data_IF_719993799532
#
_entry.id   IF_719993799532
#
_cell.length_a   1.000
_cell.length_b   1.000
_cell.length_c   1.000
_cell.angle_alpha   90.00
_cell.angle_beta   90.00
_cell.angle_gamma   90.00
#
_symmetry.space_group_name_H-M   'P 1'
#
loop_
_entity.id
_entity.type
_entity.pdbx_description
1 polymer ?
#
# COMPACT_ATOMS: atom_id res chain seq x y z
N UNK A 1 -2.38 -3.23 -10.48
CA UNK A 1 -1.59 -2.41 -10.29
C UNK A 1 -0.73 -0.87 -10.72
N UNK A 2 0.33 -1.21 -12.14
CA UNK A 2 0.51 -0.23 -13.15
C UNK A 2 -0.86 0.59 -13.91
N UNK A 3 -1.91 -0.61 -14.31
CA UNK A 3 -3.14 -0.06 -14.74
C UNK A 3 -3.93 0.82 -14.23
N UNK A 4 -4.07 0.55 -13.18
CA UNK A 4 -4.59 1.54 -11.92
C UNK A 4 -4.25 2.99 -11.49
N UNK A 5 -3.07 2.85 -11.51
CA UNK A 5 -1.95 3.56 -11.52
C UNK A 5 -2.41 4.33 -12.56
N UNK A 6 -2.20 4.44 -14.32
CA UNK A 6 -2.54 4.92 -14.77
C UNK A 6 -4.05 5.22 -15.61
N UNK A 7 -4.87 4.79 -14.17
CA UNK A 7 -6.26 4.95 -14.78
C UNK A 7 -6.57 4.22 -16.20
N UNK A 8 -6.02 3.43 -16.64
CA UNK A 8 -5.60 2.37 -17.86
C UNK A 8 -7.09 2.09 -18.23
N UNK A 9 -7.83 0.95 -17.41
CA UNK A 9 -8.65 0.26 -17.56
C UNK A 9 -10.02 0.96 -18.08
N UNK A 10 -10.44 1.84 -17.56
CA UNK A 10 -11.32 2.91 -17.82
C UNK A 10 -11.05 3.62 -18.77
N UNK A 11 -10.25 3.89 -19.23
CA UNK A 11 -9.57 4.85 -20.70
C UNK A 11 -9.72 3.63 -21.69
N UNK A 12 -9.56 2.42 -21.67
CA UNK A 12 -9.49 1.39 -22.96
C UNK A 12 -11.03 0.77 -23.07
N UNK A 13 -11.84 0.99 -22.24
CA UNK A 13 -13.76 0.80 -21.84
C UNK A 13 -14.05 2.24 -22.54
N UNK A 14 -13.75 3.01 -22.10
CA UNK A 14 -14.38 4.54 -22.57
C UNK A 14 -13.80 4.74 -24.67
N UNK A 15 -12.94 3.77 -25.19
CA UNK A 15 -12.54 3.24 -26.44
C UNK A 15 -13.64 2.20 -26.89
N UNK A 16 -14.10 1.85 -26.12
CA UNK A 16 -14.97 0.44 -26.83
C UNK A 16 -14.27 -0.73 -26.83
N UNK A 17 -13.27 -1.39 -25.29
CA UNK A 17 -12.52 -1.87 -25.38
C UNK A 17 -13.09 -2.76 -24.39
N UNK A 18 -13.50 -3.70 -24.39
CA UNK A 18 -13.95 -4.98 -23.16
C UNK A 18 -12.79 -5.27 -22.62
N UNK A 19 -12.36 -4.25 -21.61
CA UNK A 19 -11.77 -5.26 -20.35
C UNK A 19 -12.07 -6.01 -19.68
N UNK A 20 -11.21 -6.84 -19.13
CA UNK A 20 -11.26 -8.52 -18.31
C UNK A 20 -10.32 -8.63 -17.39
N UNK A 21 -10.23 -8.43 -16.07
CA UNK A 21 -9.62 -8.90 -15.55
C UNK A 21 -9.23 -10.12 -14.92
N UNK A 22 -8.41 -11.05 -15.07
CA UNK A 22 -7.94 -12.33 -15.01
C UNK A 22 -7.99 -12.88 -13.43
N UNK A 23 -6.59 -11.81 -12.80
CA UNK A 23 -7.29 -12.30 -11.07
C UNK A 23 -8.05 -12.23 -10.36
N UNK A 24 -8.66 -13.59 -9.63
CA UNK A 24 -10.17 -14.11 -9.25
C UNK A 24 -10.31 -12.99 -8.64
N UNK A 25 -9.01 -12.33 -7.38
CA UNK A 25 -10.14 -11.11 -6.39
C UNK A 25 -9.97 -9.92 -7.32
N UNK A 26 -9.23 -9.68 -8.17
CA UNK A 26 -9.33 -8.13 -9.11
C UNK A 26 -10.83 -8.32 -10.17
N UNK A 27 -10.81 -9.61 -10.61
CA UNK A 27 -12.19 -9.95 -11.07
C UNK A 27 -13.41 -9.46 -10.59
N UNK A 28 -13.54 -10.06 -9.12
CA UNK A 28 -14.71 -9.85 -8.29
C UNK A 28 -14.65 -8.23 -8.02
N UNK A 29 -13.81 -7.69 -8.19
CA UNK A 29 -13.83 -6.46 -7.74
C UNK A 29 -14.75 -5.72 -9.21
N UNK A 30 -13.73 -6.05 -10.09
CA UNK A 30 -14.46 -5.54 -11.30
C UNK A 30 -15.81 -5.84 -11.76
N UNK A 31 -16.20 -6.97 -10.84
CA UNK A 31 -18.04 -7.26 -10.83
C UNK A 31 -18.89 -6.28 -9.98
N UNK A 32 -17.85 -6.13 -8.99
CA UNK A 32 -18.81 -5.25 -7.65
C UNK A 32 -18.48 -3.58 -8.14
N UNK A 33 -17.94 -3.33 -9.07
CA UNK A 33 -17.27 -2.17 -9.35
C UNK A 33 -16.07 -0.94 -8.56
N UNK A 34 -15.80 -2.37 -7.15
CA UNK A 34 -15.20 -1.67 -6.33
C UNK A 34 -13.60 -1.54 -6.99
N UNK A 35 -13.11 -0.97 -5.92
CA UNK A 35 -11.58 -1.00 -5.47
C UNK A 35 -10.28 -1.75 -5.03
N UNK A 36 -9.09 -2.26 -5.11
CA UNK A 36 -8.49 -2.91 -4.83
C UNK A 36 -8.17 -1.95 -2.92
N UNK A 37 -8.55 -2.87 -2.29
CA UNK A 37 -7.85 -2.84 -0.69
C UNK A 37 -6.55 -2.85 -0.31
N UNK A 38 -6.22 -3.90 -0.97
CA UNK A 38 -4.72 -4.51 -0.67
C UNK A 38 -3.76 -4.51 -1.84
N UNK A 39 -2.65 -5.00 -2.02
CA UNK A 39 -1.66 -4.92 -3.04
C UNK A 39 -1.61 -6.49 -3.60
N UNK A 40 -1.48 -7.19 -2.80
CA UNK A 40 -1.55 -8.80 -3.25
C UNK A 40 -2.60 -9.59 -3.07
N UNK A 41 -3.49 -8.90 -2.20
CA UNK A 41 -5.33 -9.37 -2.13
C UNK A 41 -6.25 -8.33 -2.15
N UNK A 42 -6.29 -8.26 -3.50
CA UNK A 42 -7.45 -6.94 -3.81
C UNK A 42 -8.86 -6.91 -3.19
N UNK A 43 -9.32 -8.57 -3.00
CA UNK A 43 -10.54 -8.33 -2.32
C UNK A 43 -10.77 -8.72 -1.19
N UNK A 44 -9.95 -7.92 -0.29
CA UNK A 44 -9.45 -9.21 0.77
C UNK A 44 -10.49 -8.49 2.05
N UNK A 45 -11.61 -7.67 1.81
CA UNK A 45 -12.73 -6.60 2.09
C UNK A 45 -13.91 -7.39 2.10
N UNK A 46 -14.01 -8.65 0.85
CA UNK A 46 -15.06 -9.11 0.39
C UNK A 46 -15.05 -10.55 0.96
N UNK A 47 -16.09 -10.81 1.83
CA UNK A 47 -16.38 -11.89 2.60
C UNK A 47 -17.15 -12.85 1.53
N UNK A 48 -16.37 -14.27 1.17
CA UNK A 48 -17.42 -15.23 0.54
C UNK A 48 -18.34 -15.27 0.34
N UNK A 49 -19.60 -15.06 1.39
CA UNK A 49 -20.94 -15.18 1.16
C UNK A 49 -21.25 -13.67 0.41
N UNK A 50 -20.76 -12.94 0.09
CA UNK A 50 -20.62 -11.59 -0.82
C UNK A 50 -20.55 -12.10 -1.79
N UNK A 51 -18.98 -12.39 -2.42
CA UNK A 51 -18.74 -13.60 -3.51
C UNK A 51 -20.07 -14.23 -4.00
N UNK A 52 -20.08 -14.97 -3.56
CA UNK A 52 -21.35 -15.98 -3.64
C UNK A 52 -22.47 -15.63 -4.15
N UNK A 53 -23.27 -14.33 -3.43
CA UNK A 53 -24.31 -13.32 -3.77
C UNK A 53 -23.95 -12.80 -5.01
N UNK A 54 -22.97 -12.36 -5.20
CA UNK A 54 -22.28 -11.83 -6.46
C UNK A 54 -22.11 -12.60 -7.60
N UNK A 55 -22.05 -13.91 -7.45
CA UNK A 55 -21.75 -14.90 -8.99
C UNK A 55 -22.94 -15.72 -9.24
N UNK A 56 -24.35 -15.63 -8.12
CA UNK A 56 -25.35 -15.76 -8.57
C UNK A 56 -25.81 -14.91 -9.15
N UNK A 57 -25.66 -13.50 -9.23
CA UNK A 57 -26.15 -12.57 -10.04
C UNK A 57 -25.68 -12.41 -11.31
N UNK A 58 -24.25 -12.13 -11.09
CA UNK A 58 -23.64 -11.83 -12.45
C UNK A 58 -23.19 -13.40 -13.71
N UNK A 59 -22.97 -14.50 -12.83
CA UNK A 59 -23.06 -15.86 -13.27
C UNK A 59 -23.79 -16.86 -13.08
N UNK A 60 -25.20 -16.57 -12.74
CA UNK A 60 -25.96 -17.67 -12.43
C UNK A 60 -25.94 -18.81 -12.07
N UNK A 61 -24.87 -18.58 -11.01
CA UNK A 61 -24.72 -19.59 -10.22
C UNK A 61 -25.84 -19.83 -8.84
N UNK A 62 -25.55 -21.22 -8.26
CA UNK A 62 -26.55 -21.77 -7.00
C UNK A 62 -26.64 -20.55 -6.32
N UNK A 63 -27.97 -20.74 -6.21
CA UNK A 63 -28.33 -19.63 -5.32
C UNK A 63 -27.80 -19.96 -3.53
N UNK A 64 -27.26 -18.99 -3.13
CA UNK A 64 -26.93 -18.77 -1.43
C UNK A 64 -25.78 -19.93 -1.75
N UNK A 65 -25.24 -20.69 -2.50
CA UNK A 65 -23.91 -21.29 -2.51
C UNK A 65 -22.85 -20.40 -2.37
N UNK A 66 -21.90 -20.43 -0.93
CA UNK A 66 -20.73 -19.73 -0.86
C UNK A 66 -19.44 -20.84 -0.35
N UNK A 67 -19.48 -22.09 -0.95
CA UNK A 67 -18.66 -22.52 -1.31
C UNK A 67 -16.87 -22.50 -1.74
N UNK A 68 -16.03 -21.81 -1.22
CA UNK A 68 -15.06 -21.44 -1.91
C UNK A 68 -14.48 -22.28 -3.58
N UNK A 69 -14.52 -23.72 -3.10
CA UNK A 69 -14.40 -24.77 -4.48
C UNK A 69 -15.43 -24.04 -5.36
N UNK A 70 -16.31 -24.33 -5.32
CA UNK A 70 -17.52 -24.08 -5.87
C UNK A 70 -17.83 -23.02 -6.78
N UNK A 71 -17.15 -21.54 -6.21
CA UNK A 71 -17.07 -20.41 -6.53
C UNK A 71 -15.75 -20.38 -7.78
N UNK A 72 -14.46 -20.62 -6.72
CA UNK A 72 -13.68 -20.84 -7.84
C UNK A 72 -13.84 -21.77 -9.46
N UNK A 73 -14.89 -23.11 -9.46
CA UNK A 73 -14.78 -23.27 -10.75
C UNK A 73 -15.68 -22.50 -11.40
N UNK A 74 -16.73 -21.85 -10.39
CA UNK A 74 -17.79 -21.12 -11.30
C UNK A 74 -16.44 -19.77 -12.52
N UNK A 75 -16.16 -19.14 -11.62
CA UNK A 75 -15.10 -18.17 -11.74
C UNK A 75 -14.50 -18.54 -13.16
N UNK A 76 -13.27 -19.80 -12.69
CA UNK A 76 -12.99 -20.58 -13.76
C UNK A 76 -13.48 -20.77 -15.55
N UNK A 77 -15.00 -21.49 -15.26
CA UNK A 77 -15.66 -21.37 -15.98
C UNK A 77 -15.72 -19.92 -17.18
N UNK A 78 -16.06 -19.18 -16.18
CA UNK A 78 -16.48 -17.82 -16.98
C UNK A 78 -15.15 -16.92 -17.69
N UNK A 79 -13.65 -17.63 -17.00
CA UNK A 79 -12.86 -16.84 -17.35
C UNK A 79 -12.40 -17.63 -18.34
N UNK A 80 -12.23 -18.97 -18.49
CA UNK A 80 -12.15 -20.07 -19.53
C UNK A 80 -12.45 -19.19 -20.79
N UNK A 81 -13.76 -18.94 -21.10
CA UNK A 81 -14.06 -18.10 -22.36
C UNK A 81 -13.76 -16.95 -22.85
N UNK A 82 -13.41 -16.17 -21.89
CA UNK A 82 -12.82 -15.01 -22.18
C UNK A 82 -11.47 -15.50 -22.81
N UNK A 83 -10.64 -16.28 -21.51
CA UNK A 83 -9.06 -16.34 -22.38
C UNK A 83 -8.99 -17.11 -23.93
N UNK A 84 -10.17 -17.90 -24.53
CA UNK A 84 -9.99 -18.31 -25.30
C UNK A 84 -10.51 -17.51 -26.40
N UNK A 85 -11.42 -16.30 -26.49
CA UNK A 85 -11.69 -14.95 -27.34
C UNK A 85 -10.71 -13.87 -27.08
N UNK A 86 -9.70 -14.15 -26.78
CA UNK A 86 -9.18 -12.60 -26.16
C UNK A 86 -8.21 -12.25 -27.57
N UNK A 87 -8.39 -10.62 -27.57
CA UNK A 87 -7.44 -10.47 -28.83
C UNK A 87 -6.30 -9.99 -28.51
N UNK A 88 -6.26 -9.60 -27.04
CA UNK A 88 -5.16 -9.38 -26.44
C UNK A 88 -4.47 -9.57 -24.74
N UNK A 89 -3.51 -9.78 -24.98
CA UNK A 89 -2.97 -9.51 -23.25
C UNK A 89 -2.20 -8.65 -22.96
N UNK A 90 -2.67 -8.47 -21.41
CA UNK A 90 -1.75 -7.01 -20.86
C UNK A 90 -1.33 -7.61 -19.50
N UNK A 91 -0.30 -7.68 -19.41
CA UNK A 91 0.19 -8.29 -18.04
C UNK A 91 1.11 -7.21 -17.28
N UNK A 92 1.07 -6.91 -16.04
CA UNK A 92 2.24 -5.96 -15.36
C UNK A 92 3.58 -7.13 -15.73
N UNK A 93 4.77 -6.49 -14.86
CA UNK A 93 5.96 -7.31 -14.39
C UNK A 93 6.38 -7.19 -12.99
N UNK A 94 6.33 -8.22 -12.55
CA UNK A 94 7.31 -8.21 -10.94
C UNK A 94 8.43 -7.61 -11.11
N UNK A 95 9.62 -8.00 -12.47
CA UNK A 95 10.33 -7.86 -11.97
C UNK A 95 11.00 -7.81 -13.91
N UNK A 96 12.09 -7.26 -14.18
CA UNK A 96 12.33 -7.24 -16.12
C UNK A 96 13.92 -7.24 -15.73
N UNK A 97 14.95 -8.05 -16.61
CA UNK A 97 16.27 -8.69 -16.78
C UNK A 97 16.65 -7.69 -17.93
N UNK A 98 17.37 -6.76 -17.47
CA UNK A 98 18.26 -6.12 -18.33
C UNK A 98 19.35 -6.60 -19.35
N UNK A 99 20.15 -7.71 -18.81
CA UNK A 99 20.58 -8.32 -19.59
C UNK A 99 20.15 -9.64 -20.76
N UNK A 100 19.11 -10.00 -20.37
CA UNK A 100 18.36 -10.94 -21.10
C UNK A 100 16.51 -10.13 -22.01
N UNK A 101 16.79 -9.51 -21.67
CA UNK A 101 15.39 -8.58 -22.05
C UNK A 101 14.03 -9.32 -21.27
N UNK A 102 14.22 -10.24 -20.75
CA UNK A 102 12.94 -11.19 -19.82
C UNK A 102 12.16 -10.30 -18.98
N UNK A 103 10.75 -10.21 -19.11
CA UNK A 103 9.61 -9.98 -18.27
C UNK A 103 9.40 -10.99 -17.60
N UNK A 104 9.45 -10.88 -15.90
CA UNK A 104 9.55 -11.34 -15.15
C UNK A 104 7.86 -11.43 -14.31
N UNK A 105 6.56 -12.19 -14.65
CA UNK A 105 5.40 -12.66 -13.44
C UNK A 105 5.47 -13.46 -12.73
N UNK A 106 5.18 -13.31 -11.49
CA UNK A 106 5.14 -14.01 -10.63
C UNK A 106 3.51 -14.15 -9.83
N UNK A 107 2.87 -15.07 -10.08
CA UNK A 107 1.49 -15.67 -9.70
C UNK A 107 1.22 -16.98 -9.38
N UNK A 108 -0.11 -17.16 -8.19
CA UNK A 108 -0.08 -18.11 -7.91
C UNK A 108 -1.41 -18.91 -8.76
N UNK A 109 -1.92 -18.43 -9.97
CA UNK A 109 -3.49 -18.98 -10.02
C UNK A 109 -3.13 -19.21 -11.60
N UNK A 110 -1.53 -18.77 -12.51
CA UNK A 110 -1.77 -19.05 -13.62
C UNK A 110 -2.55 -17.89 -14.81
N UNK A 111 -3.20 -17.17 -13.98
CA UNK A 111 -3.75 -16.31 -15.22
C UNK A 111 -3.54 -15.70 -15.84
N UNK A 112 -1.70 -15.12 -16.06
CA UNK A 112 -1.03 -14.50 -16.73
C UNK A 112 -0.49 -15.61 -17.86
N UNK A 113 -0.34 -16.82 -17.22
CA UNK A 113 0.32 -17.78 -18.62
C UNK A 113 -0.81 -18.04 -19.56
N UNK A 114 -2.18 -18.24 -18.83
CA UNK A 114 -3.18 -18.78 -19.12
C UNK A 114 -3.60 -17.24 -20.68
N UNK A 115 -3.65 -15.98 -19.50
CA UNK A 115 -3.67 -14.91 -20.70
C UNK A 115 -3.25 -14.85 -21.75
N UNK A 116 -1.73 -15.20 -21.56
CA UNK A 116 -0.41 -14.61 -22.62
C UNK A 116 -0.81 -16.59 -23.95
N UNK A 117 -1.39 -17.22 -23.42
CA UNK A 117 -1.14 -18.31 -24.16
C UNK A 117 -1.42 -18.14 -25.61
N UNK A 118 -3.17 -17.73 -25.90
CA UNK A 118 -3.91 -17.67 -26.93
C UNK A 118 -3.62 -16.14 -27.94
N UNK A 119 -4.21 -15.11 -27.21
CA UNK A 119 -3.86 -13.90 -27.90
C UNK A 119 -2.70 -13.84 -29.27
N UNK A 120 -2.65 -13.50 -30.44
CA UNK A 120 -1.32 -12.85 -30.94
C UNK A 120 -0.93 -11.53 -30.36
N UNK A 121 -1.52 -10.81 -29.70
CA UNK A 121 -0.67 -9.37 -29.43
C UNK A 121 -0.90 -9.55 -27.98
N UNK A 122 0.45 -9.72 -27.42
CA UNK A 122 0.90 -9.42 -26.15
C UNK A 122 1.42 -8.15 -25.23
N UNK A 123 1.27 -7.54 -24.38
CA UNK A 123 1.79 -6.11 -24.03
C UNK A 123 2.52 -6.58 -22.35
N UNK A 124 3.19 -5.98 -22.31
CA UNK A 124 3.77 -6.34 -20.66
C UNK A 124 4.03 -4.96 -20.77
N UNK A 125 3.30 -4.50 -19.27
CA UNK A 125 3.49 -3.14 -19.16
C UNK A 125 4.42 -2.84 -17.47
N UNK A 126 5.29 -1.79 -17.30
CA UNK A 126 5.91 -1.83 -15.66
C UNK A 126 6.51 -0.55 -15.37
N UNK A 127 6.82 -0.39 -14.38
CA UNK A 127 7.45 0.84 -13.78
C UNK A 127 8.91 0.34 -14.34
N UNK A 128 9.75 1.52 -14.80
CA UNK A 128 10.68 1.57 -14.61
C UNK A 128 12.04 0.57 -13.05
N UNK A 129 11.01 0.73 -12.32
CA UNK A 129 12.05 0.33 -10.48
C UNK A 129 11.89 -0.68 -10.62
N UNK A 130 11.39 -1.84 -11.75
CA UNK A 130 11.18 -3.15 -11.77
C UNK A 130 12.51 -3.84 -12.10
N UNK A 131 13.50 -3.16 -13.31
CA UNK A 131 14.71 -3.67 -13.60
C UNK A 131 15.52 -4.07 -13.43
N UNK A 132 15.92 -5.19 -12.87
CA UNK A 132 16.89 -6.09 -12.77
C UNK A 132 18.42 -5.67 -13.54
N UNK A 133 19.55 -5.93 -12.82
CA UNK A 133 20.52 -6.15 -14.27
C UNK A 133 20.49 -7.68 -14.48
N UNK A 134 20.52 -8.68 -14.47
CA UNK A 134 20.60 -10.12 -13.96
C UNK A 134 19.52 -10.99 -13.62
N UNK A 135 19.71 -12.21 -13.86
CA UNK A 135 19.27 -13.46 -13.65
C UNK A 135 19.59 -13.95 -11.79
N UNK A 136 21.14 -13.27 -11.53
CA UNK A 136 21.20 -13.46 -9.69
C UNK A 136 20.26 -12.49 -9.36
N UNK A 137 20.52 -11.71 -9.72
CA UNK A 137 19.59 -10.57 -8.81
C UNK A 137 18.38 -10.81 -8.69
N UNK A 138 17.93 -11.38 -10.01
CA UNK A 138 16.61 -11.68 -10.17
C UNK A 138 16.05 -13.11 -8.81
N UNK A 139 16.96 -14.05 -8.64
CA UNK A 139 16.75 -15.41 -7.97
C UNK A 139 16.64 -14.75 -6.41
N UNK A 140 17.27 -13.52 -6.02
CA UNK A 140 17.09 -12.86 -4.79
C UNK A 140 15.74 -12.22 -4.95
N UNK A 141 15.36 -11.96 -5.91
CA UNK A 141 14.21 -11.26 -5.43
C UNK A 141 12.89 -11.70 -5.42
N UNK A 142 12.91 -13.06 -6.38
CA UNK A 142 11.77 -13.54 -6.55
C UNK A 142 11.79 -14.74 -5.48
N UNK A 143 12.50 -15.09 -4.51
CA UNK A 143 12.06 -15.28 -3.04
C UNK A 143 12.15 -14.65 -2.10
N UNK A 144 12.14 -13.42 -1.77
CA UNK A 144 11.84 -11.85 -1.15
C UNK A 144 10.80 -11.99 -1.20
N UNK A 145 10.05 -11.65 -2.71
CA UNK A 145 8.70 -11.60 -3.20
C UNK A 145 7.31 -12.57 -2.37
N UNK A 146 8.09 -13.61 -2.58
CA UNK A 146 7.16 -14.62 -2.14
C UNK A 146 6.68 -15.24 -0.92
N UNK A 147 7.99 -15.09 -0.43
CA UNK A 147 8.24 -15.46 1.37
C UNK A 147 7.22 -13.49 1.78
N UNK A 148 7.45 -13.18 1.55
CA UNK A 148 7.58 -11.43 2.19
C UNK A 148 5.89 -11.25 1.61
N UNK A 149 5.35 -11.95 0.74
CA UNK A 149 3.72 -11.40 0.20
C UNK A 149 3.06 -12.31 1.03
N UNK A 150 2.90 -13.94 1.18
CA UNK A 150 1.77 -14.66 1.30
C UNK A 150 2.86 -15.88 1.96
N UNK A 151 4.05 -15.76 2.58
CA UNK A 151 4.76 -16.99 3.32
C UNK A 151 5.47 -18.32 2.55
N UNK A 152 5.35 -18.27 1.09
CA UNK A 152 5.91 -19.29 0.13
C UNK A 152 7.52 -19.11 0.19
N UNK A 153 7.81 -20.43 -0.40
CA UNK A 153 9.78 -20.36 -0.66
C UNK A 153 9.22 -19.61 -1.86
N UNK A 154 8.79 -19.93 -2.96
CA UNK A 154 8.34 -19.38 -4.33
C UNK A 154 7.34 -19.32 -4.71
N UNK A 155 6.79 -18.44 -5.45
CA UNK A 155 5.14 -18.12 -5.86
C UNK A 155 4.83 -19.66 -7.25
N UNK A 156 3.92 -19.89 -7.40
CA UNK A 156 3.37 -21.43 -8.07
C UNK A 156 3.96 -21.23 -9.18
N UNK A 157 3.92 -20.30 -10.19
CA UNK A 157 4.02 -19.77 -11.27
C UNK A 157 4.89 -18.42 -11.40
N UNK A 158 6.36 -18.64 -11.44
CA UNK A 158 7.21 -17.90 -12.06
C UNK A 158 7.56 -17.59 -13.40
N UNK A 159 6.94 -17.29 -14.42
CA UNK A 159 6.81 -17.25 -15.94
C UNK A 159 7.44 -15.79 -15.92
N UNK A 160 8.38 -16.65 -17.13
CA UNK A 160 9.15 -15.96 -18.08
C UNK A 160 9.33 -15.36 -19.49
N UNK A 161 9.01 -14.18 -20.04
CA UNK A 161 8.30 -13.71 -21.34
C UNK A 161 9.65 -13.41 -21.84
N UNK A 162 10.16 -13.46 -23.08
CA UNK A 162 11.00 -13.14 -23.91
C UNK A 162 11.11 -12.30 -25.05
N UNK A 163 10.13 -13.46 -25.64
CA UNK A 163 9.54 -13.34 -27.18
C UNK A 163 8.38 -13.46 -27.66
N UNK A 164 7.72 -12.76 -28.48
CA UNK A 164 6.63 -13.10 -28.84
C UNK A 164 6.27 -14.56 -29.74
N UNK A 165 4.90 -15.26 -29.03
CA UNK A 165 4.58 -16.48 -29.48
C UNK A 165 4.66 -16.61 -31.24
N UNK A 166 4.72 -17.65 -32.26
CA UNK A 166 4.75 -17.83 -33.46
C UNK A 166 3.07 -17.02 -34.40
N UNK A 167 3.87 -16.02 -34.93
CA UNK A 167 2.93 -15.24 -35.78
C UNK A 167 1.99 -14.27 -34.86
N UNK A 168 2.86 -13.82 -33.71
CA UNK A 168 2.69 -12.75 -32.44
C UNK A 168 3.13 -12.10 -32.27
N UNK A 169 2.71 -10.54 -31.53
CA UNK A 169 3.28 -9.72 -31.57
C UNK A 169 3.45 -9.33 -30.04
N UNK A 170 4.93 -9.18 -29.00
CA UNK A 170 5.17 -8.43 -27.89
C UNK A 170 5.98 -7.45 -28.12
N UNK A 171 4.75 -6.39 -27.48
CA UNK A 171 5.23 -4.98 -26.52
C UNK A 171 5.56 -4.89 -25.08
N UNK A 172 6.74 -4.04 -25.57
CA UNK A 172 7.31 -3.62 -23.78
C UNK A 172 6.90 -2.45 -23.54
N UNK A 173 6.46 -1.91 -22.60
CA UNK A 173 5.95 -0.26 -22.34
C UNK A 173 6.75 -0.30 -20.62
N UNK A 174 7.75 0.42 -20.94
CA UNK A 174 8.73 0.82 -19.69
C UNK A 174 7.81 2.15 -19.48
N UNK A 175 7.02 2.23 -17.93
CA UNK A 175 6.64 3.78 -17.65
C UNK A 175 7.40 4.64 -16.55
N UNK A 176 7.48 5.63 -16.60
CA UNK A 176 8.11 6.47 -15.60
C UNK A 176 7.12 6.90 -14.60
N UNK A 177 5.97 7.81 -15.35
CA UNK A 177 5.53 8.28 -14.45
C UNK A 177 6.20 9.25 -13.33
N UNK A 178 7.05 9.84 -12.73
CA UNK A 178 7.80 10.45 -12.14
C UNK A 178 8.66 9.94 -11.18
N UNK A 179 9.41 8.52 -11.85
CA UNK A 179 10.09 7.55 -11.16
C UNK A 179 11.61 8.27 -10.88
N UNK A 180 11.74 8.90 -12.25
CA UNK A 180 12.99 9.47 -12.72
C UNK A 180 13.37 10.57 -11.77
N UNK A 181 12.07 11.52 -11.31
CA UNK A 181 12.26 12.33 -10.04
C UNK A 181 12.29 11.89 -9.18
N UNK A 182 11.98 10.73 -8.63
CA UNK A 182 12.01 10.17 -7.27
C UNK A 182 13.86 9.71 -7.23
N UNK A 183 14.22 9.43 -8.30
CA UNK A 183 15.84 8.93 -8.38
C UNK A 183 16.55 9.99 -8.38
N UNK A 184 16.15 10.99 -8.30
CA UNK A 184 16.83 12.47 -7.99
C UNK A 184 16.70 13.05 -6.51
N UNK A 185 15.93 12.09 -5.86
CA UNK A 185 15.65 12.85 -4.23
C UNK A 185 16.26 11.71 -3.62
N UNK A 186 17.07 11.98 -2.70
CA UNK A 186 18.29 11.67 -2.23
C UNK A 186 17.04 10.95 -0.56
N UNK A 187 16.45 11.57 -0.38
CA UNK A 187 15.34 11.57 0.42
C UNK A 187 14.70 10.11 0.63
N UNK A 188 14.07 10.15 -0.14
CA UNK A 188 12.76 9.65 -0.86
C UNK A 188 13.35 8.46 -1.92
N UNK A 189 13.93 8.53 -2.14
CA UNK A 189 14.63 7.27 -3.10
C UNK A 189 14.43 6.19 -3.13
N UNK A 190 14.58 5.58 -1.56
CA UNK A 190 14.25 3.90 -0.95
C UNK A 190 13.22 3.94 -1.45
N UNK A 191 12.52 4.14 -1.84
CA UNK A 191 11.07 4.07 -2.59
C UNK A 191 10.73 3.76 -3.60
N UNK A 192 11.81 3.56 -4.35
CA UNK A 192 11.54 2.33 -5.45
C UNK A 192 12.22 1.34 -5.34
N UNK A 193 12.74 0.79 -4.79
CA UNK A 193 13.23 -0.09 -3.93
C UNK A 193 12.43 -1.19 -3.94
N UNK A 194 10.85 -1.11 -3.92
CA UNK A 194 9.38 -1.50 -3.10
C UNK A 194 9.11 -2.45 -4.46
N UNK A 195 9.43 -3.55 -3.97
CA UNK A 195 9.50 -4.75 -4.61
C UNK A 195 7.45 -5.11 -4.77
N UNK A 196 6.70 -4.70 -3.91
CA UNK A 196 5.09 -4.80 -4.13
C UNK A 196 4.65 -5.85 -3.27
N UNK A 197 5.27 -6.42 -2.27
CA UNK A 197 5.28 -7.67 -1.90
C UNK A 197 4.21 -7.58 -0.48
N UNK A 198 3.65 -6.35 -0.28
CA UNK A 198 2.34 -6.20 0.97
C UNK A 198 2.85 -6.39 2.39
N UNK A 199 3.99 -6.95 2.53
CA UNK A 199 4.46 -7.05 3.97
C UNK A 199 3.89 -5.99 4.82
N UNK A 200 4.16 -4.41 4.55
CA UNK A 200 4.23 -3.65 5.52
C UNK A 200 2.57 -3.67 5.62
N UNK A 201 1.67 -3.88 4.90
CA UNK A 201 0.07 -3.78 4.79
C UNK A 201 -0.30 -4.84 6.28
N UNK A 202 0.03 -6.15 6.21
CA UNK A 202 0.18 -6.88 6.58
C UNK A 202 0.69 -6.91 8.34
N UNK A 203 1.17 -6.35 8.50
CA UNK A 203 2.13 -5.41 9.83
C UNK A 203 1.33 -4.18 10.46
N UNK A 204 0.77 -3.23 10.14
CA UNK A 204 0.87 -2.02 10.37
C UNK A 204 -0.54 -2.11 10.89
N UNK A 205 -0.53 -1.32 12.02
CA UNK A 205 -1.83 -1.88 13.33
C UNK A 205 -2.77 -0.74 12.88
N UNK A 206 -2.75 0.20 12.05
CA UNK A 206 -3.53 1.59 11.48
C UNK A 206 -4.19 0.93 10.31
N UNK A 207 -3.53 -0.25 9.13
CA UNK A 207 -3.93 -0.25 7.93
C UNK A 207 -5.05 -1.66 8.98
N UNK A 208 -4.88 -2.63 9.47
CA UNK A 208 -5.74 -3.44 10.08
C UNK A 208 -7.15 -2.87 10.67
N UNK A 209 -6.90 -2.34 11.11
CA UNK A 209 -7.68 -1.83 12.01
C UNK A 209 -8.64 -1.37 10.90
N UNK A 210 -8.29 0.07 10.05
CA UNK A 210 -9.15 0.93 9.34
C UNK A 210 -9.37 0.77 7.71
N UNK A 211 -8.89 -0.67 7.27
CA UNK A 211 -8.81 -1.33 6.12
C UNK A 211 -8.45 0.13 4.77
N UNK A 212 -8.17 -0.69 3.40
CA UNK A 212 -7.42 -0.15 2.73
C UNK A 212 -8.50 1.43 2.16
N UNK A 213 -9.93 0.87 2.32
CA UNK A 213 -10.42 2.29 1.71
C UNK A 213 -10.17 3.44 2.57
N UNK A 214 -9.93 3.45 3.76
CA UNK A 214 -9.40 4.86 4.35
C UNK A 214 -8.01 4.88 3.98
N UNK A 215 -7.45 5.02 3.24
CA UNK A 215 -6.40 5.41 2.22
C UNK A 215 -6.68 6.74 0.99
N UNK A 216 -6.49 7.59 0.60
CA UNK A 216 -6.90 7.96 -0.48
C UNK A 216 -6.64 7.83 -1.76
N UNK A 217 -5.09 7.24 -1.59
CA UNK A 217 -4.29 7.02 -2.68
C UNK A 217 -4.39 5.60 -3.16
N UNK A 218 -4.88 5.26 -4.40
CA UNK A 218 -5.11 3.97 -4.78
C UNK A 218 -4.08 2.55 -3.82
N UNK A 219 -2.83 2.34 -3.74
CA UNK A 219 -2.55 2.06 -3.19
C UNK A 219 -2.18 2.01 -1.32
N UNK A 220 -2.65 1.74 -0.36
CA UNK A 220 -3.09 1.74 0.82
C UNK A 220 -1.75 1.52 1.55
N UNK A 221 -1.95 1.70 2.44
CA UNK A 221 -0.90 1.34 3.79
C UNK A 221 0.50 2.48 3.56
N UNK A 222 1.55 2.02 4.45
CA UNK A 222 2.62 2.67 4.65
C UNK A 222 3.57 2.78 3.55
N UNK A 223 3.70 1.88 2.25
CA UNK A 223 3.82 2.17 0.83
C UNK A 223 3.48 3.06 -0.04
N UNK A 224 2.16 3.18 0.37
CA UNK A 224 1.04 4.20 -0.22
C UNK A 224 1.26 5.12 0.40
N UNK A 225 1.56 5.31 1.41
CA UNK A 225 1.27 7.15 1.95
C UNK A 225 2.74 7.71 1.28
N UNK A 226 3.88 6.71 1.23
CA UNK A 226 5.10 7.45 0.57
C UNK A 226 4.98 7.80 -1.29
N UNK A 227 3.89 6.26 -1.83
CA UNK A 227 3.82 6.79 -2.94
C UNK A 227 3.03 8.16 -3.28
N UNK A 228 1.82 8.27 -2.56
CA UNK A 228 0.95 9.22 -2.73
C UNK A 228 1.72 10.64 -2.60
N UNK A 229 2.25 10.80 -1.86
CA UNK A 229 3.33 12.25 -1.20
C UNK A 229 4.10 12.25 -2.06
N UNK A 230 5.04 11.83 -3.10
CA UNK A 230 6.06 11.42 -3.94
C UNK A 230 4.84 11.76 -5.45
N UNK A 231 3.75 11.37 -5.30
CA UNK A 231 3.14 11.91 -6.60
C UNK A 231 2.22 13.23 -6.14
N UNK A 232 1.44 13.12 -5.60
CA UNK A 232 1.13 14.44 -5.21
C UNK A 232 0.58 15.19 -4.38
N UNK A 233 1.80 15.73 -2.96
CA UNK A 233 1.86 15.77 -1.68
C UNK A 233 0.94 17.18 -1.55
N UNK A 234 0.71 17.63 -2.04
CA UNK A 234 -0.97 18.74 -1.42
C UNK A 234 -2.33 17.94 -1.57
N UNK A 235 -2.30 16.56 -1.95
CA UNK A 235 -3.36 15.91 -2.48
C UNK A 235 -3.43 14.93 -1.26
N UNK A 236 -2.31 13.96 -1.13
CA UNK A 236 -2.29 13.12 -0.20
C UNK A 236 -1.60 13.15 0.95
N UNK A 237 -1.76 14.52 1.72
CA UNK A 237 -0.77 14.95 3.22
C UNK A 237 -1.35 14.16 4.29
N UNK A 238 -2.68 14.75 4.12
CA UNK A 238 -3.62 13.84 5.19
C UNK A 238 -3.09 11.88 5.89
N UNK A 239 -3.03 11.28 4.69
CA UNK A 239 -2.40 10.29 4.76
C UNK A 239 -1.33 9.99 5.76
N UNK A 240 -0.26 11.22 5.72
CA UNK A 240 0.93 11.20 6.53
C UNK A 240 0.33 11.03 8.13
N UNK A 241 -0.64 11.79 8.70
CA UNK A 241 -0.65 12.10 10.14
C UNK A 241 -1.58 10.57 10.58
N UNK A 242 -2.23 9.93 9.50
CA UNK A 242 -2.50 8.65 9.95
C UNK A 242 -1.50 7.91 10.33
N UNK A 243 -0.32 7.70 9.83
CA UNK A 243 0.47 6.47 10.42
C UNK A 243 0.99 6.90 12.01
N UNK A 244 1.16 6.05 13.00
CA UNK A 244 1.61 5.97 14.07
C UNK A 244 3.02 6.21 14.32
N UNK A 245 4.10 5.27 13.65
CA UNK A 245 5.47 5.56 13.33
C UNK A 245 5.68 4.59 14.65
N UNK A 246 5.59 3.46 14.18
CA UNK A 246 5.87 2.21 15.29
C UNK A 246 6.91 1.39 14.60
N UNK A 247 7.28 1.33 12.96
CA UNK A 247 8.22 1.16 12.81
C UNK A 247 8.26 0.34 12.10
N UNK A 248 6.98 -0.90 12.49
CA UNK A 248 6.77 -2.23 12.28
C UNK A 248 7.20 -2.64 10.82
N UNK A 249 6.44 -1.31 9.98
CA UNK A 249 6.78 -1.89 8.20
C UNK A 249 8.10 -1.69 7.95
N UNK A 250 9.07 -0.71 8.53
CA UNK A 250 10.38 -0.58 8.24
C UNK A 250 11.22 -1.96 8.58
N UNK A 251 11.14 -2.35 9.45
CA UNK A 251 11.33 -3.63 10.29
C UNK A 251 11.06 -4.78 9.35
N UNK A 252 10.31 -5.05 8.84
CA UNK A 252 9.74 -6.07 8.09
C UNK A 252 10.02 -5.97 6.34
N UNK A 253 10.03 -4.88 6.28
CA UNK A 253 10.34 -4.75 4.58
C UNK A 253 11.91 -5.28 3.89
N UNK A 254 11.86 -6.24 3.56
CA UNK A 254 12.44 -6.93 2.64
C UNK A 254 13.16 -6.82 1.69
N UNK A 255 13.37 -5.56 1.48
CA UNK A 255 14.13 -4.71 0.38
C UNK A 255 14.03 -3.12 1.43
N UNK A 256 14.42 -3.28 2.55
CA UNK A 256 14.39 -1.85 3.08
C UNK A 256 14.22 -0.66 2.89
N UNK A 257 13.14 -0.56 2.34
CA UNK A 257 12.60 0.73 2.39
C UNK A 257 12.83 1.75 3.05
N UNK A 258 12.76 1.42 4.45
CA UNK A 258 12.22 2.54 6.04
C UNK A 258 10.99 3.46 5.78
N UNK A 259 9.93 2.70 5.33
CA UNK A 259 8.91 3.63 5.25
C UNK A 259 8.61 4.41 6.36
N UNK A 260 9.29 3.86 7.66
CA UNK A 260 8.68 5.04 8.90
C UNK A 260 9.44 6.19 8.50
N UNK A 261 10.68 6.05 8.34
CA UNK A 261 11.22 6.99 8.47
C UNK A 261 11.07 8.06 7.33
N UNK A 262 10.49 7.36 6.42
CA UNK A 262 9.90 8.52 4.91
C UNK A 262 8.86 9.02 5.09
N UNK A 263 8.01 8.51 6.26
CA UNK A 263 6.67 9.07 6.51
C UNK A 263 7.27 10.20 7.58
N UNK A 264 8.08 9.88 8.33
CA UNK A 264 8.59 10.98 9.32
C UNK A 264 9.00 12.05 8.23
N UNK A 265 9.72 12.22 8.24
CA UNK A 265 10.21 13.09 6.63
C UNK A 265 9.16 13.82 6.30
N UNK A 266 8.27 13.08 5.39
CA UNK A 266 6.98 14.08 4.70
C UNK A 266 5.77 15.33 6.07
N UNK A 267 6.53 14.20 7.24
CA UNK A 267 5.95 15.26 8.54
C UNK A 267 6.98 16.73 8.34
N UNK A 268 7.75 16.37 8.72
CA UNK A 268 8.72 17.49 8.65
C UNK A 268 8.64 18.72 7.17
N UNK A 269 8.32 18.03 6.02
CA UNK A 269 8.30 18.58 5.26
C UNK A 269 6.71 19.39 4.69
N UNK A 270 5.96 19.03 5.73
CA UNK A 270 4.28 19.18 5.60
C UNK A 270 4.10 20.74 6.13
N UNK A 271 5.15 21.27 6.86
CA UNK A 271 5.58 22.77 7.11
C UNK A 271 5.82 23.46 6.03
N UNK A 272 6.82 23.08 5.56
CA UNK A 272 7.20 23.52 4.34
C UNK A 272 6.03 24.06 2.94
N UNK A 273 5.15 22.99 2.97
CA UNK A 273 3.98 23.08 2.04
C UNK A 273 2.93 23.69 2.55
N UNK A 274 2.87 24.48 3.94
CA UNK A 274 2.08 25.29 4.45
C UNK A 274 0.85 24.46 5.20
N UNK A 275 1.11 23.51 5.39
CA UNK A 275 0.13 22.15 5.90
C UNK A 275 0.15 22.00 7.31
N UNK A 276 0.73 22.90 7.88
CA UNK A 276 1.07 22.23 9.38
C UNK A 276 0.02 23.58 10.12
N UNK A 277 -0.91 22.54 10.80
CA UNK A 277 -2.12 23.37 11.53
C UNK A 277 -1.73 24.35 12.39
N UNK A 278 -2.00 25.29 12.12
CA UNK A 278 -1.60 26.74 13.23
C UNK A 278 -1.61 26.50 14.13
N UNK A 279 -2.10 25.86 15.32
CA UNK A 279 -2.60 25.22 16.29
C UNK A 279 -1.38 24.40 16.92
N UNK A 280 -0.83 23.57 16.42
CA UNK A 280 -0.21 22.82 16.39
C UNK A 280 1.19 23.38 16.61
N UNK A 281 1.59 24.09 15.58
CA UNK A 281 2.27 25.16 15.43
C UNK A 281 2.92 25.50 17.00
N UNK A 282 1.77 26.53 17.00
CA UNK A 282 1.50 27.33 18.56
C UNK A 282 2.22 26.41 19.80
N UNK A 283 1.13 25.37 19.66
CA UNK A 283 1.47 24.25 20.82
C UNK A 283 2.67 23.42 21.02
N UNK A 284 3.58 23.18 19.76
CA UNK A 284 4.97 22.91 19.48
C UNK A 284 5.66 24.16 19.38
N UNK A 285 5.63 24.86 19.30
CA UNK A 285 7.05 25.99 19.47
C UNK A 285 7.05 26.47 21.60
N UNK A 286 5.60 26.43 22.02
CA UNK A 286 5.19 26.96 23.04
C UNK A 286 5.77 25.50 24.28
N UNK A 287 5.79 24.21 23.83
CA UNK A 287 6.53 22.95 24.04
C UNK A 287 8.02 22.85 24.16
N UNK A 288 8.47 23.43 23.07
CA UNK A 288 10.07 23.58 22.53
C UNK A 288 10.71 24.18 23.29
N UNK A 289 9.82 25.51 23.65
CA UNK A 289 10.38 26.78 24.50
C UNK A 289 10.13 26.34 26.41
N UNK A 290 9.36 25.30 26.29
CA UNK A 290 9.04 24.50 27.80
C UNK A 290 10.42 23.78 28.20
N UNK A 291 10.36 22.86 27.26
CA UNK A 291 11.76 21.28 27.19
C UNK A 291 12.93 22.29 26.95
N UNK A 292 13.38 23.07 26.13
CA UNK A 292 14.63 23.68 26.47
C UNK A 292 15.14 24.32 27.34
N UNK A 293 14.33 24.87 28.49
CA UNK A 293 14.14 25.66 29.61
C UNK A 293 14.20 24.92 31.01
N UNK A 294 14.75 24.78 31.68
CA UNK A 294 14.64 23.38 32.69
C UNK A 294 13.76 24.01 34.25
N UNK A 295 14.06 25.95 34.12
CA UNK A 295 13.09 26.66 34.67
C UNK A 295 11.45 26.69 33.96
N UNK A 296 11.51 26.76 33.30
CA UNK A 296 10.00 27.03 32.71
C UNK A 296 9.25 25.51 32.32
N UNK A 297 10.06 24.35 32.05
CA UNK A 297 9.89 23.03 31.93
C UNK A 297 9.22 22.33 33.56
N UNK A 298 9.75 23.12 34.50
CA UNK A 298 9.29 22.57 35.91
C UNK A 298 8.30 23.79 36.57
N UNK A 299 8.30 25.12 36.33
CA UNK A 299 6.96 25.33 36.62
C UNK A 299 6.13 25.20 35.76
N UNK A 300 5.98 24.90 34.22
CA UNK A 300 4.94 24.18 33.26
C UNK A 300 4.15 22.94 34.31
N UNK A 301 5.55 22.16 34.91
CA UNK A 301 5.15 20.55 35.51
C UNK A 301 4.33 20.64 36.85
N UNK A 302 4.45 22.32 37.66
CA UNK A 302 4.09 22.61 38.82
C UNK A 302 2.60 22.94 38.42
N UNK A 303 2.63 23.78 37.50
CA UNK A 303 0.99 24.14 37.10
C UNK A 303 0.30 23.40 36.65
N UNK A 304 0.41 22.02 35.83
CA UNK A 304 0.04 21.00 35.50
C UNK A 304 -1.35 20.52 36.41
N UNK A 305 -1.28 20.25 37.58
CA UNK A 305 -1.84 19.49 38.35
C UNK A 305 -3.46 20.69 38.39
N UNK A 306 -3.19 21.66 38.44
CA UNK A 306 -4.14 22.85 38.85
C UNK A 306 -4.96 23.19 37.73
N UNK A 307 -4.12 23.56 36.77
CA UNK A 307 -4.35 23.54 34.83
C UNK A 307 -5.14 22.64 34.58
N UNK A 308 -4.78 21.25 34.70
CA UNK A 308 -5.57 19.89 34.43
C UNK A 308 -7.14 20.01 35.00
N UNK A 309 -7.14 20.66 36.82
CA UNK A 309 -8.56 20.12 37.12
C UNK A 309 -9.32 21.37 36.41
N UNK A 310 -8.92 22.41 36.74
CA UNK A 310 -9.38 23.81 36.02
C UNK A 310 -9.98 23.31 34.63
N UNK A 311 -9.04 22.59 33.64
CA UNK A 311 -9.76 22.41 32.31
C UNK A 311 -10.71 21.29 32.40
N UNK A 312 -10.72 20.16 33.67
CA UNK A 312 -11.58 19.21 33.77
C UNK A 312 -12.99 19.95 34.19
N UNK A 313 -12.92 20.81 34.71
CA UNK A 313 -14.42 21.65 35.25
C UNK A 313 -15.12 22.25 34.12
N UNK A 314 -14.25 22.49 33.13
CA UNK A 314 -14.49 23.47 32.12
C UNK A 314 -15.18 22.57 31.24
N UNK A 315 -14.75 21.38 31.55
CA UNK A 315 -15.58 20.51 30.50
C UNK A 315 -14.61 20.06 29.50
N UNK A 316 -12.76 20.43 29.01
CA UNK A 316 -11.95 20.28 28.01
C UNK A 316 -11.64 18.85 28.24
N UNK A 317 -11.91 18.30 27.08
CA UNK A 317 -11.36 16.83 26.73
C UNK A 317 -10.19 16.61 25.92
N UNK A 318 -9.50 15.54 26.19
CA UNK A 318 -8.32 15.26 25.21
C UNK A 318 -8.79 14.81 23.78
N UNK A 319 -10.03 15.31 23.36
CA UNK A 319 -11.08 14.65 22.04
C UNK A 319 -12.23 13.97 22.47
N UNK A 320 -12.89 13.92 21.81
CA UNK A 320 -14.18 13.09 21.78
C UNK A 320 -14.18 11.34 22.18
N UNK A 321 -14.55 11.64 23.46
CA UNK A 321 -14.61 10.09 24.68
C UNK A 321 -13.27 10.08 24.65
N UNK A 322 -12.57 10.96 25.18
CA UNK A 322 -11.17 11.21 26.06
C UNK A 322 -11.12 12.10 26.95
N UNK A 323 -10.68 11.32 28.33
CA UNK A 323 -10.64 12.45 29.43
C UNK A 323 -9.26 12.57 29.40
N UNK A 324 -8.82 13.90 29.82
CA UNK A 324 -7.73 14.46 30.54
C UNK A 324 -6.89 13.74 31.46
N UNK A 325 -5.93 13.41 31.23
CA UNK A 325 -4.72 12.42 32.29
C UNK A 325 -4.95 13.06 33.37
N UNK A 326 -4.92 12.24 34.49
CA UNK A 326 -4.38 12.59 35.56
C UNK A 326 -2.44 13.37 35.97
N UNK A 327 -2.59 14.48 36.23
CA UNK A 327 -1.59 15.19 36.45
C UNK A 327 -0.66 14.63 37.68
N UNK A 328 0.32 14.14 38.07
CA UNK A 328 1.20 14.06 39.24
C UNK A 328 1.26 15.47 39.76
N UNK A 329 0.97 15.04 41.40
CA UNK A 329 1.12 16.22 42.22
C UNK A 329 2.72 16.76 42.07
N UNK A 330 3.38 15.61 41.92
CA UNK A 330 4.96 15.70 42.39
C UNK A 330 5.49 15.73 41.07
N UNK A 331 6.71 16.51 40.21
CA UNK A 331 7.47 16.23 39.07
C UNK A 331 7.76 15.03 39.25
N UNK A 332 9.11 14.11 38.16
CA UNK A 332 10.01 13.43 38.44
C UNK A 332 11.17 13.99 38.81
N UNK A 333 11.78 15.15 38.62
CA UNK A 333 13.24 15.71 39.60
C UNK A 333 13.02 15.92 40.79
N UNK A 334 11.53 16.49 41.09
CA UNK A 334 11.34 16.57 42.71
C UNK A 334 11.33 15.07 43.19
N UNK A 335 10.73 14.33 42.97
CA UNK A 335 10.67 12.59 42.99
C UNK A 335 11.91 11.98 43.38
N UNK A 336 12.73 12.19 42.29
CA UNK A 336 13.84 11.63 41.88
C UNK A 336 15.12 12.37 43.37
N UNK A 337 14.90 14.02 43.43
CA UNK A 337 15.62 14.94 44.54
C UNK A 337 15.17 14.33 45.86
N UNK A 338 13.93 13.80 46.14
CA UNK A 338 13.74 13.49 47.32
C UNK A 338 13.53 11.55 47.91
N UNK A 339 14.30 10.88 46.54
CA UNK A 339 14.79 10.09 47.25
C UNK A 339 13.42 9.07 46.48
N UNK A 340 12.39 9.59 46.24
CA UNK A 340 11.07 8.75 46.37
C UNK A 340 11.26 7.78 44.75
N UNK A 341 12.30 7.95 43.99
CA UNK A 341 12.31 7.32 42.75
C UNK A 341 13.67 6.75 42.93
N UNK A 342 14.05 5.20 42.41
CA UNK A 342 15.41 4.57 42.65
C UNK A 342 15.62 4.49 40.85
#
# INVERSE_FOLDING_TARGET
MLAEECELNPFLEHKGIEVVESDLGERILQLMHLKPSHIVLPAIHVKREQVGELFEKELGTEKGNSDPTYLTHAARKNLREKFLHAEAAMTGANFAVASTGEIVVCTNEGNADMGVSQPKLQIAAFGMEKIVPDRESLAVFTRLLARSATGQPVTTYTSHFRKPREGGEFHIIIVDNGRSKILADRKHIKTLNCIRCGACMNTCPVYRRSGGYSYTYFIPGPIGINLGMLKAPLHYYDNVSACSLCYSCSDVCPVKVDLAEQIYLWRQDLDKLGKADAMKKIMSGGMEFAMNRPWAFNTAMDLAPVGGEVLRMMGVTWGKGRDLPNFAKENFNEMWKKGKVK
#
